data_IF_209546172712
#
_entry.id   IF_209546172712
#
_cell.length_a   1.000
_cell.length_b   1.000
_cell.length_c   1.000
_cell.angle_alpha   90.00
_cell.angle_beta   90.00
_cell.angle_gamma   90.00
#
_symmetry.space_group_name_H-M   'P 1'
#
loop_
_entity.id
_entity.type
_entity.pdbx_description
1 polymer ?
#
# COMPACT_ATOMS: atom_id res chain seq x y z
N UNK A 1 8.17 5.97 -0.67
CA UNK A 1 6.98 5.50 -1.66
C UNK A 1 6.72 6.50 -2.90
N UNK A 2 7.61 6.91 -3.47
CA UNK A 2 7.48 7.26 -5.21
C UNK A 2 7.63 6.19 -5.70
N UNK A 3 8.36 5.64 -5.68
CA UNK A 3 8.62 4.08 -6.70
C UNK A 3 7.18 3.43 -6.71
N UNK A 4 6.32 3.05 -5.14
CA UNK A 4 5.37 2.38 -4.84
C UNK A 4 4.13 2.90 -5.55
N UNK A 5 4.07 4.05 -5.57
CA UNK A 5 3.08 5.22 -6.22
C UNK A 5 3.38 4.86 -8.03
N UNK A 6 4.35 4.78 -8.48
CA UNK A 6 4.58 4.77 -10.10
C UNK A 6 4.38 2.99 -10.34
N UNK A 7 4.75 2.07 -9.53
CA UNK A 7 4.35 0.61 -10.02
C UNK A 7 2.50 0.56 -9.78
N UNK A 8 1.97 0.90 -8.65
CA UNK A 8 0.49 0.88 -8.53
C UNK A 8 -0.34 1.72 -9.46
N UNK A 9 0.36 2.76 -10.12
CA UNK A 9 -0.14 3.31 -11.30
C UNK A 9 -0.59 2.82 -12.71
N UNK A 10 0.16 1.21 -12.38
CA UNK A 10 0.87 0.43 -13.86
C UNK A 10 -0.29 -0.89 -13.73
N UNK A 11 -0.21 -1.25 -12.38
CA UNK A 11 -1.22 -2.36 -11.96
C UNK A 11 -2.33 -2.66 -12.21
N UNK A 12 -3.08 -3.90 -12.27
CA UNK A 12 -4.31 -3.34 -12.27
C UNK A 12 -4.87 -4.06 -10.67
N UNK A 13 -4.14 -4.26 -10.22
CA UNK A 13 -4.42 -4.40 -8.79
C UNK A 13 -3.16 -4.61 -7.99
N UNK A 14 -3.49 -4.80 -6.60
CA UNK A 14 -2.53 -5.17 -5.65
C UNK A 14 -2.95 -5.33 -4.38
N UNK A 15 -2.24 -6.28 -3.73
CA UNK A 15 -2.04 -6.92 -2.23
C UNK A 15 -1.81 -6.31 -1.42
N UNK A 16 -2.52 -5.53 0.18
CA UNK A 16 -2.38 -5.10 1.16
C UNK A 16 -1.97 -6.25 2.16
N UNK A 17 -0.66 -6.79 2.83
CA UNK A 17 -0.68 -7.00 3.68
C UNK A 17 -0.53 -7.10 4.88
N UNK A 18 -1.27 -6.84 5.77
CA UNK A 18 -1.37 -6.31 7.41
C UNK A 18 -0.63 -7.40 8.01
N UNK A 19 0.49 -7.09 9.39
CA UNK A 19 0.48 -8.36 10.12
C UNK A 19 -0.30 -7.98 11.10
N UNK A 20 -0.86 -9.47 11.40
CA UNK A 20 -1.69 -9.39 12.54
C UNK A 20 -1.27 -9.18 13.74
N UNK A 21 0.15 -8.84 14.22
CA UNK A 21 1.11 -8.51 15.37
C UNK A 21 0.93 -7.20 15.66
N UNK A 22 1.56 -6.53 14.59
CA UNK A 22 1.81 -5.13 14.63
C UNK A 22 0.48 -3.96 14.20
N UNK A 23 -0.35 -4.41 13.58
CA UNK A 23 -1.58 -4.36 13.22
C UNK A 23 -1.67 -3.27 11.76
N UNK A 24 -2.19 -1.83 12.02
CA UNK A 24 -2.45 -1.15 10.88
C UNK A 24 -1.16 -0.39 11.31
N UNK A 25 -0.15 0.26 10.39
CA UNK A 25 0.87 0.95 10.87
C UNK A 25 0.68 2.32 10.21
N UNK A 26 1.50 4.11 10.12
CA UNK A 26 0.76 5.10 9.59
C UNK A 26 0.87 5.08 8.37
N UNK A 27 2.09 4.15 7.66
CA UNK A 27 2.00 4.61 6.14
C UNK A 27 1.08 2.99 5.83
N UNK A 28 0.67 2.35 6.28
CA UNK A 28 -0.30 1.80 6.07
C UNK A 28 -1.98 2.21 5.56
N UNK A 29 -2.49 3.11 5.42
CA UNK A 29 -3.61 4.15 4.92
C UNK A 29 -3.45 4.59 3.69
N UNK A 30 -2.09 5.41 3.74
CA UNK A 30 -1.22 5.71 2.39
C UNK A 30 -1.44 5.01 1.00
N UNK A 31 -0.50 3.38 1.70
CA UNK A 31 -1.09 2.52 0.31
C UNK A 31 -2.38 2.22 0.25
N UNK A 32 -3.48 2.22 1.19
CA UNK A 32 -4.91 1.63 0.79
C UNK A 32 -5.46 2.89 0.05
N UNK A 33 -4.79 4.26 0.19
CA UNK A 33 -5.08 5.17 -0.85
C UNK A 33 -4.73 5.81 -1.76
N UNK A 34 -3.48 5.08 -2.13
CA UNK A 34 -2.92 5.34 -3.52
C UNK A 34 -3.70 5.31 -4.47
N UNK A 35 -3.25 5.88 -5.35
CA UNK A 35 -3.81 6.70 -6.88
C UNK A 35 -3.80 4.89 -8.15
#
# INVERSE_FOLDING_TARGET
>A
IAEVERVLGVLDGAILVVSAVEGVQPQTPLLFRAP
#
